data_IF_070084247421
#
_entry.id   IF_070084247421
#
_cell.length_a   1.000
_cell.length_b   1.000
_cell.length_c   1.000
_cell.angle_alpha   90.00
_cell.angle_beta   90.00
_cell.angle_gamma   90.00
#
_symmetry.space_group_name_H-M   'P 1'
#
loop_
_entity.id
_entity.type
_entity.pdbx_description
1 polymer ?
#
# COMPACT_ATOMS: atom_id res chain seq x y z
N UNK A 1 -16.08 28.31 12.33
CA UNK A 1 -15.60 27.25 12.73
C UNK A 1 -16.91 26.26 13.33
N UNK A 2 -16.64 25.18 12.51
CA UNK A 2 -18.07 24.39 12.50
C UNK A 2 -17.77 22.94 12.21
N UNK A 3 -16.30 22.69 11.30
CA UNK A 3 -15.74 21.37 11.28
C UNK A 3 -14.82 20.55 12.59
N UNK A 4 -14.48 21.38 13.72
CA UNK A 4 -13.66 20.80 14.41
C UNK A 4 -14.77 19.57 15.68
N UNK A 5 -16.43 19.74 15.33
CA UNK A 5 -17.31 19.19 16.08
C UNK A 5 -17.41 17.86 15.34
N UNK A 6 -17.09 17.43 14.70
CA UNK A 6 -17.29 15.96 14.09
C UNK A 6 -16.14 14.86 14.02
N UNK A 7 -14.87 15.27 14.45
CA UNK A 7 -13.97 14.50 14.84
C UNK A 7 -13.51 14.70 16.43
N UNK A 8 -13.64 13.82 17.22
CA UNK A 8 -13.11 13.62 18.28
C UNK A 8 -12.10 13.76 18.35
N UNK A 9 -11.08 14.25 19.84
CA UNK A 9 -9.80 14.56 19.38
C UNK A 9 -9.60 12.96 19.65
N UNK A 10 -9.83 12.45 20.49
CA UNK A 10 -9.43 10.66 20.57
C UNK A 10 -8.83 9.83 19.13
N UNK A 11 -10.27 10.55 18.48
CA UNK A 11 -9.71 9.84 17.11
C UNK A 11 -8.73 10.46 16.14
N UNK A 12 -8.07 11.88 16.30
CA UNK A 12 -6.73 12.11 15.77
C UNK A 12 -6.13 11.52 16.14
N UNK A 13 -5.54 11.46 17.62
CA UNK A 13 -4.59 10.58 17.97
C UNK A 13 -4.41 8.85 17.33
N UNK A 14 -5.68 8.35 17.50
CA UNK A 14 -5.51 7.11 16.82
C UNK A 14 -5.36 6.99 15.27
N UNK A 15 -5.34 8.09 14.68
CA UNK A 15 -5.20 8.03 13.33
C UNK A 15 -3.14 8.28 12.60
N UNK A 16 -2.81 9.58 14.23
CA UNK A 16 -1.44 10.01 13.92
C UNK A 16 -0.99 8.59 14.31
N UNK A 17 -1.38 7.49 15.22
CA UNK A 17 -0.09 6.22 15.85
C UNK A 17 -0.56 5.66 14.69
N UNK A 18 -1.82 5.09 13.82
CA UNK A 18 -1.88 4.48 12.57
C UNK A 18 -0.91 5.06 11.12
N UNK A 19 -0.75 6.30 11.36
CA UNK A 19 0.11 6.70 10.35
C UNK A 19 2.01 6.34 10.57
N UNK A 20 2.19 6.78 11.77
CA UNK A 20 3.29 6.56 12.67
C UNK A 20 3.43 4.83 12.45
N UNK A 21 2.84 4.06 12.72
CA UNK A 21 2.99 2.54 13.08
C UNK A 21 3.05 2.39 11.48
N UNK A 22 2.38 2.66 10.09
CA UNK A 22 2.62 1.69 9.25
C UNK A 22 4.14 2.84 8.34
N UNK A 23 4.16 3.96 8.72
CA UNK A 23 5.75 4.07 8.14
C UNK A 23 7.09 3.41 8.90
N UNK A 24 7.05 3.06 9.73
CA UNK A 24 7.68 2.15 10.81
C UNK A 24 7.91 1.14 10.20
N UNK A 25 6.74 0.12 9.86
CA UNK A 25 6.34 -1.22 10.10
C UNK A 25 6.62 -1.35 8.14
N UNK A 26 6.48 -0.13 7.18
CA UNK A 26 7.10 -0.45 6.15
C UNK A 26 8.86 -0.40 6.00
N UNK A 27 8.97 0.76 6.50
CA UNK A 27 10.28 0.60 7.05
C UNK A 27 11.26 -0.50 7.08
N UNK A 28 10.59 -0.99 8.38
CA UNK A 28 11.14 -2.78 8.62
C UNK A 28 11.36 -3.49 7.60
N UNK A 29 9.73 -3.65 7.02
CA UNK A 29 9.68 -4.92 5.92
C UNK A 29 10.72 -4.61 4.49
N UNK A 30 11.03 -3.27 4.50
CA UNK A 30 11.77 -2.86 3.39
C UNK A 30 13.37 -3.15 3.51
N UNK A 31 13.64 -2.52 4.77
CA UNK A 31 14.79 -3.24 5.69
C UNK A 31 15.02 -4.85 5.35
N UNK A 32 14.44 -5.77 5.87
CA UNK A 32 14.13 -6.96 5.65
C UNK A 32 14.24 -7.56 4.30
N UNK A 33 13.18 -6.91 3.41
CA UNK A 33 13.44 -7.02 2.14
C UNK A 33 14.72 -7.00 1.40
N UNK A 34 15.16 -5.72 1.63
CA UNK A 34 16.41 -5.33 0.53
C UNK A 34 17.74 -6.50 1.47
N UNK A 35 17.57 -6.73 2.49
CA UNK A 35 18.52 -7.21 3.24
C UNK A 35 19.01 -8.55 2.93
N UNK A 36 17.94 -9.14 2.95
CA UNK A 36 17.26 -10.50 2.39
C UNK A 36 17.99 -10.83 0.81
N UNK A 37 17.68 -9.97 -0.15
CA UNK A 37 18.12 -9.86 -1.94
C UNK A 37 19.54 -9.23 -1.79
N UNK A 38 20.07 -8.22 -0.96
CA UNK A 38 21.80 -8.39 -0.95
C UNK A 38 22.40 -9.20 -0.36
N UNK A 39 21.93 -10.34 0.66
CA UNK A 39 22.56 -11.20 1.04
C UNK A 39 22.30 -12.33 0.49
N UNK A 40 21.08 -12.71 -0.67
CA UNK A 40 21.15 -13.67 -1.76
C UNK A 40 22.04 -13.31 -3.10
N UNK A 41 21.95 -12.20 -3.65
CA UNK A 41 23.04 -11.58 -4.83
C UNK A 41 23.99 -11.47 -4.94
N UNK A 42 24.89 -11.21 -3.42
CA UNK A 42 26.23 -11.42 -3.94
C UNK A 42 27.05 -9.97 -4.37
N UNK A 43 26.36 -9.60 -4.82
CA UNK A 43 26.80 -8.27 -5.69
C UNK A 43 26.45 -6.91 -5.51
N UNK A 44 27.60 -5.54 -6.16
CA UNK A 44 27.04 -4.57 -5.78
C UNK A 44 25.83 -4.14 -6.70
N UNK A 45 24.78 -3.85 -5.29
CA UNK A 45 23.64 -3.08 -5.90
C UNK A 45 23.10 -2.06 -4.95
N UNK A 46 22.55 -1.00 -5.72
CA UNK A 46 22.24 -0.04 -5.67
C UNK A 46 21.23 -0.22 -3.81
N UNK A 47 21.43 -0.38 -2.98
CA UNK A 47 20.78 -0.35 -1.58
C UNK A 47 20.38 0.54 -1.47
N UNK A 48 20.57 1.82 -1.35
CA UNK A 48 19.83 2.95 -1.14
C UNK A 48 18.53 3.12 -2.00
N UNK A 49 18.97 2.83 -3.08
CA UNK A 49 17.38 3.39 -3.75
C UNK A 49 16.79 1.78 -4.34
N UNK A 50 17.19 0.68 -4.18
CA UNK A 50 15.97 -0.47 -3.67
C UNK A 50 15.39 -0.21 -2.42
N UNK A 51 16.03 0.34 -1.43
CA UNK A 51 15.51 0.77 0.01
C UNK A 51 14.18 1.21 0.33
N UNK A 52 14.91 2.83 -0.57
CA UNK A 52 13.97 3.60 -0.53
C UNK A 52 12.53 3.20 -1.50
N UNK A 53 12.97 2.45 -2.56
CA UNK A 53 11.61 2.22 -3.41
C UNK A 53 10.74 0.96 -2.90
N UNK A 54 11.79 -0.24 -2.11
CA UNK A 54 10.76 -0.78 -1.54
C UNK A 54 10.00 -0.40 0.27
N UNK A 55 10.68 0.49 0.11
CA UNK A 55 9.82 1.15 1.74
C UNK A 55 8.54 1.91 1.08
N UNK A 56 8.42 2.84 -0.32
CA UNK A 56 7.36 3.63 -0.93
C UNK A 56 6.44 2.60 -1.02
N UNK A 57 6.84 1.54 -2.00
CA UNK A 57 6.16 -0.05 -2.20
C UNK A 57 5.60 -0.30 -0.94
N UNK A 58 5.78 -0.80 0.01
CA UNK A 58 5.37 -0.93 1.36
C UNK A 58 4.23 -0.30 2.18
N UNK A 59 4.86 1.02 2.20
CA UNK A 59 3.98 2.03 2.81
C UNK A 59 2.63 2.22 1.69
N UNK A 60 2.87 2.06 0.50
CA UNK A 60 1.61 1.79 -0.94
C UNK A 60 0.48 1.11 -0.19
N UNK A 61 0.96 -0.36 -0.28
CA UNK A 61 0.15 -1.29 0.35
C UNK A 61 -0.18 -1.58 1.52
N UNK A 62 0.66 -0.78 2.28
CA UNK A 62 -0.04 -0.82 3.87
C UNK A 62 -1.00 0.30 3.81
N UNK A 63 -1.23 1.41 3.31
CA UNK A 63 -1.89 2.70 3.53
C UNK A 63 -3.41 1.89 2.63
N UNK A 64 -3.41 1.61 1.36
CA UNK A 64 -4.50 1.14 0.79
C UNK A 64 -5.14 -0.12 1.33
N UNK A 65 -3.85 -0.79 2.16
CA UNK A 65 -5.11 -2.15 2.87
C UNK A 65 -5.90 -1.68 4.17
N UNK A 66 -5.04 -0.96 4.96
CA UNK A 66 -5.36 -0.34 6.24
C UNK A 66 -6.00 0.95 6.06
N UNK A 67 -6.39 1.44 4.83
CA UNK A 67 -7.67 2.23 4.36
C UNK A 67 -8.72 1.69 3.65
N UNK A 68 -8.77 0.48 3.34
CA UNK A 68 -9.62 -0.12 3.29
C UNK A 68 -10.12 -1.21 4.01
N UNK A 69 -9.30 -1.69 4.84
CA UNK A 69 -10.49 -2.13 6.19
C UNK A 69 -10.82 -1.13 7.13
N UNK A 70 -10.31 0.32 7.45
CA UNK A 70 -10.85 1.38 8.26
C UNK A 70 -11.90 1.60 7.30
N UNK A 71 -12.13 1.86 6.34
CA UNK A 71 -13.44 2.49 5.40
C UNK A 71 -14.57 1.05 5.94
N UNK A 72 -14.05 0.00 5.58
CA UNK A 72 -15.44 -1.32 5.23
C UNK A 72 -15.96 -1.88 6.59
N UNK A 73 -14.49 -1.90 7.68
CA UNK A 73 -14.99 -2.23 8.95
C UNK A 73 -13.86 -4.10 8.74
N UNK A 74 -15.18 -4.74 9.75
CA UNK A 74 -13.98 -5.93 9.55
C UNK A 74 -14.41 -6.90 8.60
N UNK A 75 -15.35 -6.93 7.67
CA UNK A 75 -15.75 -6.99 6.28
C UNK A 75 -14.14 -7.24 5.33
N UNK A 76 -13.73 -5.67 5.68
CA UNK A 76 -12.96 -4.78 4.58
C UNK A 76 -11.46 -5.66 4.58
N UNK A 77 -11.16 -7.10 5.55
CA UNK A 77 -10.11 -7.94 5.34
C UNK A 77 -10.16 -8.63 4.02
N UNK A 78 -11.05 -8.35 3.40
CA UNK A 78 -11.52 -9.59 2.05
C UNK A 78 -10.63 -8.74 1.16
N UNK A 79 -10.64 -7.48 1.04
CA UNK A 79 -10.17 -6.65 0.28
C UNK A 79 -8.21 -6.80 0.07
N UNK A 80 -7.80 -6.90 0.95
CA UNK A 80 -6.42 -6.86 0.80
C UNK A 80 -5.93 -8.48 0.52
N UNK A 81 -7.06 -8.97 1.12
CA UNK A 81 -6.37 -10.14 0.30
C UNK A 81 -6.67 -10.94 -1.21
N UNK A 82 -8.07 -10.34 -1.51
CA UNK A 82 -7.99 -10.35 -2.69
C UNK A 82 -6.97 -9.69 -3.61
N UNK A 83 -6.12 -8.26 -3.16
CA UNK A 83 -5.29 -7.51 -3.98
C UNK A 83 -4.31 -8.49 -3.59
N UNK A 84 -3.97 -8.71 -2.61
CA UNK A 84 -2.08 -10.23 -2.43
C UNK A 84 -2.46 -11.14 -3.35
N UNK A 85 -3.63 -11.98 -3.58
CA UNK A 85 -3.70 -13.05 -4.53
C UNK A 85 -3.83 -12.54 -6.01
N UNK A 86 -4.63 -11.69 -6.22
CA UNK A 86 -4.34 -10.72 -7.86
C UNK A 86 -2.43 -10.58 -7.82
N UNK A 87 -2.28 -9.54 -7.25
CA UNK A 87 -0.60 -8.69 -7.28
C UNK A 87 0.07 -10.47 -7.62
N UNK A 88 -0.22 -11.63 -7.00
CA UNK A 88 0.95 -12.54 -7.25
C UNK A 88 1.22 -13.34 -8.43
N UNK A 89 -0.44 -13.62 -8.97
CA UNK A 89 -0.50 -13.18 -10.78
C UNK A 89 0.55 -12.43 -11.39
N UNK A 90 0.23 -11.37 -11.54
CA UNK A 90 0.96 -10.33 -12.01
C UNK A 90 2.48 -9.87 -11.85
N UNK A 91 2.83 -10.50 -10.95
CA UNK A 91 4.41 -10.52 -10.36
C UNK A 91 5.03 -11.61 -10.92
N UNK A 92 4.34 -12.80 -10.99
CA UNK A 92 5.01 -14.17 -11.53
C UNK A 92 5.68 -14.26 -13.22
N UNK A 93 4.44 -13.44 -13.64
CA UNK A 93 4.47 -13.71 -15.29
C UNK A 93 4.08 -12.44 -15.60
N UNK A 94 5.38 -12.35 -17.14
CA UNK A 94 4.76 -11.11 -17.71
C UNK A 94 3.66 -10.96 -18.34
N UNK A 95 3.14 -9.71 -18.68
CA UNK A 95 2.30 -9.61 -19.32
C UNK A 95 1.15 -10.35 -20.15
N UNK A 96 2.58 -10.32 -20.93
CA UNK A 96 1.95 -11.54 -22.64
C UNK A 96 1.35 -12.82 -22.32
N UNK A 97 2.40 -13.60 -21.03
CA UNK A 97 1.61 -14.62 -21.13
C UNK A 97 0.63 -14.81 -20.36
N UNK A 98 -0.23 -13.54 -19.54
CA UNK A 98 -1.54 -13.60 -18.93
C UNK A 98 -3.11 -13.51 -20.47
N UNK A 99 -3.92 -14.27 -19.63
CA UNK A 99 -4.73 -14.63 -20.19
C UNK A 99 -5.74 -12.67 -20.56
N UNK A 100 -6.63 -12.96 -21.63
CA UNK A 100 -7.13 -11.54 -21.75
C UNK A 100 -7.55 -10.72 -20.89
N UNK A 101 -8.30 -11.29 -19.89
CA UNK A 101 -9.10 -10.74 -18.51
C UNK A 101 -8.04 -9.92 -17.71
N UNK A 102 -6.73 -10.77 -17.33
CA UNK A 102 -5.90 -10.86 -16.59
C UNK A 102 -4.56 -9.17 -16.78
N UNK A 103 -4.38 -9.48 -18.53
CA UNK A 103 -3.06 -8.64 -18.90
C UNK A 103 -4.17 -7.16 -19.06
N UNK A 104 -5.84 -7.08 -19.54
CA UNK A 104 -6.32 -5.84 -19.80
C UNK A 104 -7.14 -5.33 -18.54
N UNK A 105 -7.35 -6.09 -17.69
CA UNK A 105 -8.51 -5.43 -16.41
C UNK A 105 -7.86 -5.52 -15.25
N UNK A 106 -6.56 -6.72 -14.96
CA UNK A 106 -6.30 -6.58 -13.55
C UNK A 106 -4.90 -6.27 -14.00
N UNK A 107 -4.20 -6.53 -14.64
CA UNK A 107 -2.47 -5.45 -14.63
C UNK A 107 -2.63 -4.56 -14.66
N UNK A 108 -3.24 -3.73 -15.53
CA UNK A 108 -2.69 -2.15 -15.63
C UNK A 108 -3.02 -1.16 -14.53
N UNK A 109 -3.51 -1.59 -13.49
CA UNK A 109 -3.65 -1.06 -12.00
C UNK A 109 -3.14 -1.63 -10.69
N UNK A 110 -3.04 -3.07 -11.15
CA UNK A 110 -2.21 -3.35 -9.79
C UNK A 110 -0.58 -2.53 -9.43
N UNK A 111 -0.93 -2.33 -8.10
CA UNK A 111 0.54 -1.21 -7.59
C UNK A 111 1.30 -2.14 -7.45
N UNK A 112 1.49 -3.64 -7.33
CA UNK A 112 2.43 -4.51 -7.40
C UNK A 112 3.46 -4.76 -8.14
N UNK A 113 3.09 -4.55 -9.65
CA UNK A 113 3.52 -4.84 -11.19
C UNK A 113 4.70 -3.38 -11.04
N UNK A 114 4.38 -2.91 -10.40
CA UNK A 114 4.95 -1.19 -10.69
C UNK A 114 6.13 -1.09 -9.96
N UNK A 115 6.18 -2.05 -8.54
CA UNK A 115 7.16 -2.42 -7.96
C UNK A 115 7.87 -3.06 -8.26
N UNK A 116 7.33 -4.40 -8.85
CA UNK A 116 8.24 -5.30 -9.69
C UNK A 116 9.31 -4.63 -10.75
N UNK A 117 8.44 -4.10 -11.59
CA UNK A 117 9.14 -3.34 -12.83
C UNK A 117 10.53 -1.89 -12.77
N UNK A 118 10.03 -1.50 -11.10
CA UNK A 118 11.20 -0.48 -10.78
C UNK A 118 12.12 -1.08 -10.44
N UNK A 119 12.36 -2.08 -9.29
CA UNK A 119 13.34 -3.41 -8.74
C UNK A 119 13.97 -4.02 -10.14
N UNK A 120 13.37 -4.31 -10.74
CA UNK A 120 13.94 -5.06 -12.15
C UNK A 120 14.58 -4.05 -13.13
N UNK A 121 14.25 -2.52 -12.92
CA UNK A 121 15.20 -1.97 -13.86
C UNK A 121 16.15 -0.99 -12.73
N UNK A 122 16.12 -1.12 -11.52
CA UNK A 122 17.09 -0.58 -10.67
C UNK A 122 18.25 -1.62 -10.86
N UNK A 123 17.77 -3.25 -10.68
CA UNK A 123 18.91 -4.63 -10.58
C UNK A 123 19.35 -4.25 -12.14
N UNK A 124 19.01 -4.59 -13.04
CA UNK A 124 19.06 -5.25 -14.33
C UNK A 124 19.23 -3.91 -15.81
N UNK A 125 19.03 -3.08 -15.35
CA UNK A 125 19.22 -1.68 -16.34
C UNK A 125 19.90 -0.60 -15.62
N UNK A 126 20.93 -1.08 -15.01
CA UNK A 126 21.69 0.35 -14.50
C UNK A 126 21.63 1.22 -14.51
N UNK A 127 20.19 1.73 -14.20
CA UNK A 127 19.50 3.03 -13.23
C UNK A 127 19.66 3.80 -12.37
N UNK A 128 20.59 4.78 -12.75
CA UNK A 128 20.70 5.51 -11.35
C UNK A 128 19.47 5.99 -10.84
N UNK A 129 17.96 5.82 -10.89
CA UNK A 129 17.13 6.44 -10.62
C UNK A 129 15.85 5.76 -11.06
N UNK A 130 14.87 5.84 -10.34
CA UNK A 130 14.06 5.22 -10.22
C UNK A 130 12.44 5.98 -11.19
N UNK A 131 12.42 4.84 -12.07
CA UNK A 131 11.53 4.90 -13.32
C UNK A 131 10.31 6.04 -12.87
N UNK A 132 9.89 7.34 -13.57
CA UNK A 132 8.86 8.24 -13.18
C UNK A 132 7.41 7.86 -12.71
N UNK A 133 6.90 6.53 -14.24
CA UNK A 133 5.85 6.12 -14.08
C UNK A 133 5.80 5.26 -12.55
N UNK A 134 6.94 4.65 -12.65
CA UNK A 134 6.54 4.04 -11.33
C UNK A 134 6.21 4.89 -9.88
N UNK A 135 6.78 5.83 -9.79
CA UNK A 135 6.73 7.00 -9.15
C UNK A 135 5.50 7.03 -8.50
N UNK A 136 5.04 7.94 -10.29
CA UNK A 136 3.81 8.28 -10.19
C UNK A 136 2.81 7.11 -9.69
N UNK A 137 2.53 6.14 -10.32
CA UNK A 137 1.84 4.95 -9.93
C UNK A 137 1.42 4.39 -8.87
N UNK A 138 2.62 4.47 -7.81
CA UNK A 138 2.84 4.20 -6.56
C UNK A 138 2.11 5.89 -5.82
N UNK A 139 2.42 7.14 -6.41
CA UNK A 139 1.92 7.83 -5.81
C UNK A 139 0.30 7.99 -5.51
N UNK A 140 -0.48 7.68 -6.86
CA UNK A 140 -1.63 7.91 -7.18
C UNK A 140 -2.33 6.53 -6.04
N UNK A 141 -1.71 5.36 -5.94
CA UNK A 141 -2.21 4.43 -5.12
C UNK A 141 -2.06 4.90 -3.62
N UNK A 142 -1.02 5.39 -2.97
CA UNK A 142 -0.68 5.72 -1.85
C UNK A 142 -2.45 7.39 -1.32
N UNK A 143 -1.99 8.08 -2.86
CA UNK A 143 -3.37 8.60 -2.34
C UNK A 143 -4.80 8.24 -2.07
N UNK A 144 -4.75 7.23 -3.08
CA UNK A 144 -6.39 6.39 -2.88
C UNK A 144 -6.21 6.02 -1.23
N UNK A 145 -5.23 5.09 -0.86
CA UNK A 145 -4.84 4.70 0.13
C UNK A 145 -5.64 5.87 1.30
N UNK A 146 -5.03 6.57 1.48
CA UNK A 146 -4.96 7.75 2.13
C UNK A 146 -6.29 8.69 2.12
N UNK A 147 -7.06 8.38 1.11
CA UNK A 147 -8.42 8.77 0.41
C UNK A 147 -9.39 7.52 1.07
N UNK A 148 -9.34 6.72 1.44
CA UNK A 148 -10.12 5.52 1.81
C UNK A 148 -10.08 5.70 3.51
N UNK A 149 -8.65 6.11 3.64
CA UNK A 149 -8.28 6.18 4.88
C UNK A 149 -9.12 7.55 5.86
N UNK A 150 -8.93 8.98 5.81
CA UNK A 150 -9.95 9.87 5.45
C UNK A 150 -11.43 9.59 5.21
N UNK A 151 -11.81 8.93 4.23
CA UNK A 151 -13.40 8.65 4.36
C UNK A 151 -14.09 7.88 5.23
N UNK A 152 -12.86 6.72 5.55
CA UNK A 152 -13.31 6.21 7.10
C UNK A 152 -13.37 6.84 8.03
N UNK A 153 -12.51 7.78 7.96
CA UNK A 153 -13.20 8.70 9.17
C UNK A 153 -14.60 9.62 9.56
N UNK A 154 -14.86 9.79 8.13
CA UNK A 154 -16.07 10.76 8.25
C UNK A 154 -17.29 9.54 8.21
N UNK A 155 -16.99 8.67 9.05
CA UNK A 155 -18.30 7.53 9.10
C UNK A 155 -18.79 7.53 10.82
N UNK A 156 -19.97 8.37 11.17
CA UNK A 156 -20.42 8.60 11.76
C UNK A 156 -21.00 6.96 12.57
N UNK A 157 -20.18 6.80 14.39
CA UNK A 157 -20.62 5.95 14.77
C UNK A 157 -22.23 5.62 15.14
N UNK A 158 -22.24 4.94 14.63
CA UNK A 158 -23.99 4.53 14.46
C UNK A 158 -24.53 4.58 16.06
N UNK A 159 -25.23 4.99 16.32
CA UNK A 159 -26.18 5.24 17.94
C UNK A 159 -26.79 4.03 18.28
N UNK A 160 -26.03 2.80 18.84
CA UNK A 160 -26.71 1.67 19.18
C UNK A 160 -26.37 1.65 21.02
N UNK A 161 -27.40 1.52 21.60
CA UNK A 161 -27.62 1.20 22.81
C UNK A 161 -27.76 2.44 23.98
N UNK A 162 -28.85 3.20 23.90
CA UNK A 162 -29.36 3.60 24.35
C UNK A 162 -31.16 3.56 24.71
N UNK A 163 -31.50 2.19 23.86
CA UNK A 163 -32.88 2.04 23.85
C UNK A 163 -33.40 0.82 24.09
N UNK A 164 -32.73 0.00 25.10
CA UNK A 164 -32.88 -1.11 25.66
C UNK A 164 -33.25 -0.84 27.13
N UNK A 165 -33.04 -0.09 27.93
CA UNK A 165 -33.75 0.55 29.39
C UNK A 165 -34.54 1.25 29.71
N UNK A 166 -35.83 0.98 29.32
CA UNK A 166 -36.52 1.32 30.11
C UNK A 166 -38.10 0.93 29.98
#
# INVERSE_FOLDING_TARGET
MGILYIVRPTQLVVVFLHLIGMIVASAGVAGVSVGILTALLDMDTPTGLLYVLSWCGSLVLMGLTVGAVVLTGRRGVSIPILLWLLSMATVTLPREFLPELWANWIYPWTPLQFLEKGIRSLLYVDQSMIPGSTLLALGITLALGLVLLAAGMLKPVGKKEVAQHN
#
